data_IF_093935339872
#
_entry.id   IF_093935339872
#
_cell.length_a   1.000
_cell.length_b   1.000
_cell.length_c   1.000
_cell.angle_alpha   90.00
_cell.angle_beta   90.00
_cell.angle_gamma   90.00
#
_symmetry.space_group_name_H-M   'P 1'
#
loop_
_entity.id
_entity.type
_entity.pdbx_description
1 polymer ?
#
# COMPACT_ATOMS: atom_id res chain seq x y z
N UNK A 1 -52.12 10.06 31.04
CA UNK A 1 -52.15 10.76 33.04
C UNK A 1 -53.04 10.76 34.22
N UNK A 2 -52.12 9.79 34.54
CA UNK A 2 -52.92 8.90 35.93
C UNK A 2 -52.14 9.82 36.65
N UNK A 3 -53.14 10.56 37.87
CA UNK A 3 -52.47 11.58 39.10
C UNK A 3 -51.48 10.69 39.15
N UNK A 4 -50.21 11.88 39.10
CA UNK A 4 -48.96 11.63 39.91
C UNK A 4 -48.81 11.68 41.70
N UNK A 5 -49.86 12.32 41.69
CA UNK A 5 -49.59 13.00 43.11
C UNK A 5 -50.27 12.00 43.87
N UNK A 6 -50.25 10.98 44.25
CA UNK A 6 -50.38 9.59 44.71
C UNK A 6 -49.22 8.32 44.98
N UNK A 7 -48.54 8.73 44.46
CA UNK A 7 -47.43 7.86 44.60
C UNK A 7 -46.63 9.29 45.45
N UNK A 8 -45.95 10.13 45.12
CA UNK A 8 -45.44 11.00 45.93
C UNK A 8 -46.09 10.73 47.59
N UNK A 9 -47.75 10.63 47.40
CA UNK A 9 -48.37 10.34 49.10
C UNK A 9 -48.05 9.15 49.53
N UNK A 10 -47.77 8.47 48.92
CA UNK A 10 -47.20 6.86 49.51
C UNK A 10 -45.99 6.84 50.57
N UNK A 11 -44.76 7.71 50.07
CA UNK A 11 -43.74 8.11 50.90
C UNK A 11 -43.98 8.73 52.06
N UNK A 12 -44.80 9.68 51.72
CA UNK A 12 -45.08 10.90 52.80
C UNK A 12 -45.25 10.71 54.33
N UNK A 13 -45.31 9.45 54.48
CA UNK A 13 -45.86 9.18 56.37
C UNK A 13 -44.65 8.60 56.50
N UNK A 14 -43.30 8.16 55.74
CA UNK A 14 -42.10 7.74 56.39
C UNK A 14 -41.43 8.65 56.43
N UNK A 15 -41.40 10.31 55.58
CA UNK A 15 -40.49 11.01 55.64
C UNK A 15 -40.77 11.89 56.84
N UNK A 16 -42.18 12.30 57.23
CA UNK A 16 -42.81 12.88 57.93
C UNK A 16 -42.28 12.26 59.65
N UNK A 17 -42.12 10.86 59.96
CA UNK A 17 -42.08 9.92 60.52
C UNK A 17 -40.29 10.30 61.22
N UNK A 18 -39.63 10.02 60.11
CA UNK A 18 -38.07 10.74 59.97
C UNK A 18 -37.67 11.89 60.57
N UNK A 19 -38.55 12.69 59.85
CA UNK A 19 -38.55 14.36 60.50
C UNK A 19 -38.59 14.18 62.09
N UNK A 20 -39.92 13.16 62.25
CA UNK A 20 -40.38 13.67 63.57
C UNK A 20 -39.16 12.97 65.02
N UNK A 21 -38.70 11.74 64.44
CA UNK A 21 -37.38 11.30 65.53
C UNK A 21 -36.11 11.83 65.21
N UNK A 22 -36.49 13.18 64.57
CA UNK A 22 -35.23 14.45 64.88
C UNK A 22 -33.96 14.43 63.71
N UNK A 23 -34.46 13.83 62.73
CA UNK A 23 -33.81 13.73 61.40
C UNK A 23 -34.03 15.25 60.84
N UNK A 24 -32.73 15.77 59.92
CA UNK A 24 -32.91 17.22 59.24
C UNK A 24 -33.44 16.77 58.22
N UNK A 25 -34.40 17.41 57.41
CA UNK A 25 -34.85 17.43 56.05
C UNK A 25 -34.24 16.86 54.99
N UNK A 26 -32.72 17.10 54.80
CA UNK A 26 -31.97 16.44 54.47
C UNK A 26 -31.36 15.19 54.35
N UNK A 27 -31.06 14.56 55.73
CA UNK A 27 -30.59 13.06 55.95
C UNK A 27 -32.21 12.31 55.93
N UNK A 28 -33.60 12.71 56.46
CA UNK A 28 -34.78 12.30 56.01
C UNK A 28 -34.77 12.18 55.33
N UNK A 29 -34.84 12.63 53.76
CA UNK A 29 -34.93 12.21 52.77
C UNK A 29 -34.00 11.29 51.79
N UNK A 30 -33.13 11.40 52.18
CA UNK A 30 -31.72 9.94 51.73
C UNK A 30 -32.43 9.03 52.53
N UNK A 31 -32.59 8.95 53.85
CA UNK A 31 -32.85 7.55 54.36
C UNK A 31 -34.00 7.00 53.71
N UNK A 32 -35.43 7.59 53.47
CA UNK A 32 -36.48 7.54 53.10
C UNK A 32 -35.68 7.27 51.38
N UNK A 33 -35.13 7.41 50.78
CA UNK A 33 -34.95 6.82 48.95
C UNK A 33 -34.03 5.70 49.67
N UNK A 34 -33.41 5.55 50.35
CA UNK A 34 -32.52 4.23 50.50
C UNK A 34 -33.50 3.11 51.23
N UNK A 35 -34.60 3.26 52.18
CA UNK A 35 -35.30 2.23 52.34
C UNK A 35 -36.21 1.59 51.24
N UNK A 36 -36.56 3.06 50.33
CA UNK A 36 -37.11 2.50 49.39
C UNK A 36 -36.56 1.83 48.32
N UNK A 37 -35.31 2.31 47.86
CA UNK A 37 -34.60 1.49 47.21
C UNK A 37 -34.03 -0.23 47.47
N UNK A 38 -34.12 0.03 48.60
CA UNK A 38 -33.83 -1.30 49.47
C UNK A 38 -35.47 -2.44 49.05
N UNK A 39 -36.15 -1.50 49.92
CA UNK A 39 -37.46 -2.57 49.20
C UNK A 39 -37.96 -3.11 47.59
N UNK A 40 -37.70 -1.57 46.99
CA UNK A 40 -37.69 -1.84 45.63
C UNK A 40 -36.63 -2.92 44.87
N UNK A 41 -35.48 -3.24 45.82
CA UNK A 41 -34.51 -4.18 45.10
C UNK A 41 -34.95 -5.34 45.63
N UNK A 42 -35.65 -4.93 46.88
CA UNK A 42 -35.72 -7.11 47.50
C UNK A 42 -37.43 -7.18 46.48
N UNK A 43 -37.85 -6.25 46.17
CA UNK A 43 -39.41 -6.62 45.08
C UNK A 43 -38.22 -7.00 44.09
N UNK A 44 -37.71 -6.35 43.32
CA UNK A 44 -36.84 -6.66 42.37
C UNK A 44 -36.41 -8.06 42.07
N UNK A 45 -35.88 -8.74 43.53
CA UNK A 45 -35.05 -9.56 43.23
C UNK A 45 -36.31 -10.97 43.90
N UNK A 46 -37.10 -10.87 44.30
CA UNK A 46 -38.13 -11.68 44.18
C UNK A 46 -38.68 -11.94 43.44
N UNK A 47 -38.91 -10.88 42.27
CA UNK A 47 -39.76 -11.21 41.63
C UNK A 47 -38.64 -11.53 40.01
N UNK A 48 -36.81 -11.27 40.16
CA UNK A 48 -36.21 -12.19 39.19
C UNK A 48 -36.07 -13.33 39.99
N UNK A 49 -36.13 -13.94 41.07
CA UNK A 49 -36.41 -15.36 41.29
C UNK A 49 -37.64 -15.97 40.69
N UNK A 50 -38.66 -15.24 40.93
CA UNK A 50 -40.05 -16.25 40.37
C UNK A 50 -39.90 -16.00 39.12
N UNK A 51 -39.70 -14.80 38.57
CA UNK A 51 -39.71 -14.25 36.86
C UNK A 51 -38.77 -14.94 36.06
N UNK A 52 -37.79 -15.42 36.80
CA UNK A 52 -36.57 -16.77 35.74
C UNK A 52 -37.14 -17.73 35.67
N UNK A 53 -38.25 -18.84 36.80
CA UNK A 53 -38.71 -19.80 36.59
C UNK A 53 -40.03 -19.71 35.86
N UNK A 54 -40.62 -18.29 35.75
CA UNK A 54 -41.42 -18.40 34.90
C UNK A 54 -41.34 -18.10 33.26
N UNK A 55 -40.21 -17.31 33.43
CA UNK A 55 -39.12 -16.98 31.88
C UNK A 55 -38.92 -18.20 30.76
N UNK A 56 -38.28 -18.72 31.99
CA UNK A 56 -37.64 -20.17 31.14
C UNK A 56 -39.12 -20.78 30.87
N UNK A 57 -39.44 -21.27 31.72
CA UNK A 57 -41.01 -21.96 31.13
C UNK A 57 -41.77 -21.24 29.70
N UNK A 58 -41.86 -20.28 29.59
CA UNK A 58 -42.11 -19.57 28.39
C UNK A 58 -41.56 -19.98 26.98
N UNK A 59 -40.01 -19.98 27.32
CA UNK A 59 -39.27 -19.56 26.06
C UNK A 59 -38.77 -21.24 26.00
N UNK A 60 -38.79 -22.29 26.72
CA UNK A 60 -38.96 -23.52 26.63
C UNK A 60 -40.17 -24.22 25.81
N UNK A 61 -40.94 -23.60 26.01
CA UNK A 61 -42.59 -23.59 25.43
C UNK A 61 -42.79 -22.91 23.90
N UNK A 62 -41.81 -21.92 23.99
CA UNK A 62 -42.10 -21.32 22.74
C UNK A 62 -40.87 -22.23 21.40
N UNK A 63 -40.27 -22.89 22.59
CA UNK A 63 -38.89 -23.12 21.41
C UNK A 63 -38.91 -24.93 21.11
N UNK A 64 -39.85 -25.10 21.49
CA UNK A 64 -40.48 -26.88 21.14
C UNK A 64 -40.71 -26.96 19.84
N UNK A 65 -41.12 -26.19 19.28
CA UNK A 65 -41.00 -25.89 17.56
C UNK A 65 -40.20 -25.94 16.91
N UNK A 66 -38.80 -25.91 17.18
CA UNK A 66 -37.49 -25.41 16.56
C UNK A 66 -36.26 -26.28 17.00
N UNK A 67 -35.71 -26.80 15.63
CA UNK A 67 -34.78 -28.03 15.97
C UNK A 67 -33.08 -27.33 16.38
N UNK A 68 -33.36 -26.25 16.62
CA UNK A 68 -31.85 -25.38 17.21
C UNK A 68 -31.65 -25.48 18.56
N UNK A 69 -30.50 -25.67 19.00
CA UNK A 69 -29.62 -25.37 20.16
C UNK A 69 -29.70 -24.05 20.59
N UNK A 70 -30.33 -22.95 20.19
CA UNK A 70 -29.76 -21.52 20.48
C UNK A 70 -30.31 -21.12 21.72
N UNK A 71 -31.37 -21.85 22.28
CA UNK A 71 -31.93 -21.61 23.68
C UNK A 71 -30.65 -21.78 24.69
N UNK A 72 -30.52 -23.04 24.34
CA UNK A 72 -28.77 -23.77 25.44
C UNK A 72 -28.33 -22.41 25.56
N UNK A 73 -27.67 -22.38 24.49
CA UNK A 73 -26.81 -21.38 24.17
C UNK A 73 -26.88 -19.82 24.70
N UNK A 74 -27.84 -19.20 24.97
CA UNK A 74 -28.10 -18.54 25.42
C UNK A 74 -28.38 -18.55 26.67
N UNK A 75 -28.74 -19.94 27.67
CA UNK A 75 -28.87 -19.78 28.85
C UNK A 75 -27.35 -20.01 29.48
N UNK A 76 -26.54 -20.77 28.93
CA UNK A 76 -25.18 -21.38 29.05
C UNK A 76 -24.52 -20.06 29.56
N UNK A 77 -24.51 -18.99 28.12
CA UNK A 77 -24.41 -17.52 27.95
C UNK A 77 -24.42 -16.72 29.10
N UNK A 78 -25.56 -16.73 29.83
CA UNK A 78 -26.29 -16.30 31.09
C UNK A 78 -26.64 -14.83 30.41
N UNK A 79 -27.39 -14.68 29.30
CA UNK A 79 -27.84 -13.65 28.72
C UNK A 79 -28.49 -13.15 29.42
N UNK A 80 -29.72 -13.80 30.15
CA UNK A 80 -30.95 -13.12 30.86
C UNK A 80 -30.58 -13.40 32.05
N UNK A 81 -29.58 -13.76 33.06
CA UNK A 81 -28.93 -13.15 34.17
C UNK A 81 -28.56 -11.85 33.93
N UNK A 82 -27.82 -11.39 32.95
CA UNK A 82 -27.62 -9.73 32.17
C UNK A 82 -28.50 -9.36 32.51
N UNK A 83 -29.53 -9.80 31.33
CA UNK A 83 -30.90 -9.03 31.37
C UNK A 83 -31.57 -8.28 32.55
N UNK A 84 -31.45 -9.45 33.41
CA UNK A 84 -32.03 -9.52 34.90
C UNK A 84 -31.75 -7.98 35.34
N UNK A 85 -30.58 -7.19 34.71
CA UNK A 85 -29.47 -6.45 35.96
C UNK A 85 -30.58 -4.83 35.22
N UNK A 86 -31.64 -4.90 34.47
CA UNK A 86 -32.39 -3.66 33.68
C UNK A 86 -33.57 -4.05 34.55
N UNK A 87 -33.59 -5.00 35.24
CA UNK A 87 -35.02 -4.74 36.57
C UNK A 87 -34.86 -3.58 37.67
N UNK A 88 -33.52 -3.18 38.02
CA UNK A 88 -33.47 -2.39 38.98
C UNK A 88 -33.07 -0.69 38.33
N UNK A 89 -33.08 -0.85 37.34
CA UNK A 89 -33.11 0.42 36.77
C UNK A 89 -34.38 0.73 36.04
N UNK A 90 -35.41 -0.44 35.42
CA UNK A 90 -36.28 0.00 35.34
C UNK A 90 -37.55 0.29 36.29
N UNK A 91 -36.95 -0.24 37.97
CA UNK A 91 -38.19 0.24 38.66
C UNK A 91 -37.63 1.07 39.22
N UNK A 92 -36.12 1.86 39.10
CA UNK A 92 -35.63 3.25 39.19
C UNK A 92 -36.43 4.24 38.68
N UNK A 93 -36.15 4.24 37.24
CA UNK A 93 -37.06 4.88 36.30
C UNK A 93 -38.77 4.85 36.45
N UNK A 94 -39.20 3.86 36.88
CA UNK A 94 -41.03 4.18 37.28
C UNK A 94 -41.18 4.46 38.68
N UNK A 95 -40.60 4.39 39.79
CA UNK A 95 -40.41 4.95 40.90
C UNK A 95 -39.63 6.12 41.16
N UNK A 96 -39.46 6.90 39.62
CA UNK A 96 -38.39 7.99 40.23
C UNK A 96 -38.80 9.32 40.64
N UNK A 97 -39.99 9.40 40.49
CA UNK A 97 -41.01 10.50 41.56
C UNK A 97 -41.07 10.10 42.87
N UNK A 98 -41.20 9.23 43.09
CA UNK A 98 -41.58 8.47 44.81
C UNK A 98 -40.13 8.26 45.50
N UNK A 99 -38.87 8.22 45.07
CA UNK A 99 -37.77 7.83 45.44
C UNK A 99 -37.17 9.77 45.40
N UNK A 100 -37.53 10.26 44.45
CA UNK A 100 -36.61 11.53 44.67
C UNK A 100 -37.66 12.34 44.86
N UNK A 101 -38.66 12.37 45.34
CA UNK A 101 -39.39 13.66 46.07
C UNK A 101 -39.21 14.53 46.81
N UNK A 102 -37.95 14.46 47.74
CA UNK A 102 -37.36 15.08 48.58
C UNK A 102 -35.80 15.38 48.65
N UNK A 103 -34.94 14.95 47.10
CA UNK A 103 -33.98 14.72 46.57
C UNK A 103 -33.20 15.83 45.95
N UNK A 104 -34.28 17.01 45.94
CA UNK A 104 -34.02 17.89 44.58
C UNK A 104 -32.22 18.35 44.32
N UNK A 105 -31.86 18.79 45.64
CA UNK A 105 -30.06 18.80 45.27
C UNK A 105 -29.37 17.87 44.56
N UNK A 106 -29.58 16.72 44.91
CA UNK A 106 -28.80 15.51 44.23
C UNK A 106 -29.44 14.03 43.09
N UNK A 107 -30.84 14.94 43.03
CA UNK A 107 -31.85 14.27 41.59
C UNK A 107 -31.07 14.62 40.31
N UNK A 108 -30.21 15.22 40.26
CA UNK A 108 -29.31 15.28 38.46
C UNK A 108 -28.34 14.14 38.49
N UNK A 109 -27.41 14.33 39.84
CA UNK A 109 -26.54 13.26 39.96
C UNK A 109 -26.88 11.77 40.03
N UNK A 110 -27.99 11.70 40.74
CA UNK A 110 -28.56 9.99 41.14
C UNK A 110 -29.27 9.66 39.54
N UNK A 111 -29.52 10.61 38.65
CA UNK A 111 -30.87 10.48 37.45
C UNK A 111 -29.65 10.13 36.23
N UNK A 112 -28.25 11.01 36.60
CA UNK A 112 -27.14 10.28 35.49
C UNK A 112 -26.09 9.19 36.12
N UNK A 113 -26.49 9.03 37.60
CA UNK A 113 -25.49 7.64 37.79
C UNK A 113 -26.52 6.73 37.46
N UNK A 114 -27.98 6.81 37.61
CA UNK A 114 -28.54 5.24 37.02
C UNK A 114 -28.62 5.87 35.00
N UNK A 115 -28.33 6.58 34.56
CA UNK A 115 -28.12 6.82 32.76
C UNK A 115 -26.95 5.86 32.84
N UNK A 116 -25.84 6.10 33.85
CA UNK A 116 -24.48 5.36 33.25
C UNK A 116 -24.41 4.14 33.79
N UNK A 117 -25.47 3.41 34.76
CA UNK A 117 -25.49 1.81 34.64
C UNK A 117 -26.24 1.31 33.50
N UNK A 118 -27.07 1.97 33.05
CA UNK A 118 -28.21 1.26 31.96
C UNK A 118 -27.19 1.30 31.30
N UNK A 119 -26.40 2.39 30.58
CA UNK A 119 -25.46 2.30 29.55
C UNK A 119 -24.72 0.79 29.74
N UNK A 120 -24.00 0.92 30.82
CA UNK A 120 -23.06 -0.39 31.15
C UNK A 120 -23.81 -1.62 30.69
N UNK A 121 -25.22 -1.80 31.28
CA UNK A 121 -25.79 -2.98 31.72
C UNK A 121 -26.46 -3.51 30.21
N UNK A 122 -26.73 -2.54 29.49
CA UNK A 122 -27.06 -2.65 27.67
C UNK A 122 -25.94 -2.76 27.31
N UNK A 123 -24.66 -2.31 27.24
CA UNK A 123 -23.58 -2.66 26.51
C UNK A 123 -23.17 -4.34 27.01
N UNK A 124 -22.97 -4.49 27.98
CA UNK A 124 -22.98 -6.02 29.14
C UNK A 124 -23.84 -6.67 28.12
N UNK A 125 -25.26 -6.76 28.18
CA UNK A 125 -25.83 -7.76 27.29
C UNK A 125 -25.84 -8.12 25.95
N UNK A 126 -25.01 -6.76 25.05
CA UNK A 126 -25.40 -6.35 23.72
C UNK A 126 -23.99 -7.75 23.67
N UNK A 127 -22.83 -7.36 24.65
CA UNK A 127 -21.45 -8.22 24.43
C UNK A 127 -21.87 -9.52 24.58
N UNK A 128 -22.84 -9.91 25.45
CA UNK A 128 -23.06 -11.76 25.93
C UNK A 128 -24.09 -12.13 25.00
N UNK A 129 -25.03 -11.16 24.28
CA UNK A 129 -25.40 -11.88 22.58
C UNK A 129 -24.62 -12.26 21.68
N UNK A 130 -23.68 -11.26 21.41
CA UNK A 130 -22.76 -10.99 20.23
C UNK A 130 -21.65 -12.63 20.60
N UNK A 131 -21.26 -13.13 22.08
CA UNK A 131 -20.75 -14.24 22.59
C UNK A 131 -21.74 -14.96 21.81
N UNK A 132 -23.21 -15.26 21.98
CA UNK A 132 -24.02 -15.93 21.82
C UNK A 132 -23.96 -16.48 20.36
N UNK A 133 -24.14 -15.19 19.63
CA UNK A 133 -23.77 -15.35 18.44
C UNK A 133 -22.93 -16.27 17.77
N UNK A 134 -21.66 -15.98 18.43
CA UNK A 134 -20.38 -16.90 18.02
C UNK A 134 -20.31 -18.21 18.03
N UNK A 135 -21.07 -18.72 19.14
CA UNK A 135 -21.16 -20.18 19.83
C UNK A 135 -22.18 -20.55 18.53
N UNK A 136 -22.98 -20.00 17.94
CA UNK A 136 -24.46 -20.36 17.45
C UNK A 136 -23.52 -20.62 15.86
N UNK A 137 -22.80 -19.42 15.52
CA UNK A 137 -22.29 -19.43 14.22
C UNK A 137 -21.32 -20.44 14.09
N UNK A 138 -20.38 -21.18 14.48
CA UNK A 138 -19.40 -21.90 14.83
C UNK A 138 -19.98 -22.93 14.48
N UNK A 139 -21.03 -23.45 15.26
CA UNK A 139 -22.06 -24.71 14.75
C UNK A 139 -22.52 -24.96 13.49
N UNK A 140 -22.14 -23.81 12.47
CA UNK A 140 -22.97 -23.77 11.27
C UNK A 140 -21.85 -24.09 10.53
N UNK A 141 -22.23 -24.67 9.50
CA UNK A 141 -21.54 -25.58 7.98
C UNK A 141 -20.86 -24.01 7.39
N UNK A 142 -21.55 -23.14 7.53
CA UNK A 142 -20.97 -22.38 6.61
C UNK A 142 -20.21 -21.36 6.92
N UNK A 143 -19.60 -21.10 8.46
CA UNK A 143 -18.55 -20.63 9.22
C UNK A 143 -17.67 -21.46 9.33
N UNK A 144 -17.31 -22.51 8.95
CA UNK A 144 -16.18 -23.55 9.28
C UNK A 144 -15.06 -22.91 9.10
N UNK A 145 -14.10 -23.01 9.33
CA UNK A 145 -12.64 -22.25 9.32
C UNK A 145 -12.67 -20.61 9.48
N UNK A 146 -13.79 -19.77 9.46
CA UNK A 146 -14.22 -18.32 9.75
C UNK A 146 -13.68 -17.90 10.76
N UNK A 147 -12.74 -16.78 11.32
CA UNK A 147 -11.96 -16.32 12.80
C UNK A 147 -13.21 -15.73 13.46
N UNK A 148 -14.51 -16.42 13.47
CA UNK A 148 -15.40 -15.96 14.09
C UNK A 148 -15.03 -15.15 15.70
N UNK A 149 -14.09 -15.69 16.34
CA UNK A 149 -13.87 -14.82 17.94
C UNK A 149 -13.15 -13.47 17.78
N UNK A 150 -12.27 -13.18 16.60
CA UNK A 150 -11.82 -11.81 15.55
C UNK A 150 -12.92 -10.78 15.33
N UNK A 151 -14.13 -11.60 14.84
CA UNK A 151 -15.42 -10.63 14.22
C UNK A 151 -16.22 -9.98 15.60
N UNK A 152 -16.10 -10.85 16.68
CA UNK A 152 -16.88 -10.51 18.17
C UNK A 152 -15.87 -9.86 18.75
N UNK A 153 -14.66 -9.90 18.69
CA UNK A 153 -13.57 -8.92 19.11
C UNK A 153 -13.74 -7.77 18.94
N UNK A 154 -13.77 -7.56 17.62
CA UNK A 154 -14.30 -6.21 17.09
C UNK A 154 -15.53 -5.56 17.26
N UNK A 155 -16.46 -6.33 17.08
CA UNK A 155 -17.80 -5.73 17.46
C UNK A 155 -18.12 -5.23 19.06
N UNK A 156 -17.16 -6.57 19.84
CA UNK A 156 -17.62 -6.20 21.49
C UNK A 156 -16.45 -4.80 21.83
N UNK A 157 -15.53 -4.48 20.71
CA UNK A 157 -14.72 -3.12 20.99
C UNK A 157 -15.71 -1.77 20.46
N UNK A 158 -16.02 -2.44 19.23
CA UNK A 158 -17.15 -0.99 18.81
C UNK A 158 -18.26 -1.01 20.43
N UNK A 159 -18.85 -1.57 20.57
CA UNK A 159 -20.01 -1.66 21.49
C UNK A 159 -19.51 -1.11 22.89
N UNK A 160 -18.19 -1.51 23.36
CA UNK A 160 -18.07 -0.45 24.48
C UNK A 160 -17.79 0.75 23.91
N UNK A 161 -16.77 0.94 22.64
CA UNK A 161 -16.49 2.69 22.67
C UNK A 161 -17.69 3.27 22.42
N UNK A 162 -19.12 2.87 22.02
CA UNK A 162 -20.28 3.65 22.08
C UNK A 162 -20.97 3.88 23.44
N UNK A 163 -20.44 2.59 24.47
CA UNK A 163 -20.98 2.51 25.27
C UNK A 163 -19.90 3.47 26.60
N UNK A 164 -18.89 3.74 26.35
CA UNK A 164 -17.68 4.78 26.71
C UNK A 164 -18.56 6.41 26.32
N UNK A 165 -18.64 6.59 25.11
CA UNK A 165 -19.08 8.04 24.60
C UNK A 165 -20.27 8.62 25.31
N UNK A 166 -21.54 7.37 25.59
CA UNK A 166 -22.63 7.67 25.62
C UNK A 166 -22.08 7.56 27.23
N UNK A 167 -21.73 6.95 27.93
CA UNK A 167 -21.35 7.50 29.65
C UNK A 167 -20.33 8.83 30.14
N UNK A 168 -19.64 9.52 28.92
CA UNK A 168 -19.47 11.07 28.96
C UNK A 168 -20.25 11.34 28.14
N UNK A 169 -21.08 11.34 27.63
CA UNK A 169 -22.38 12.39 27.41
C UNK A 169 -22.95 13.04 28.28
N UNK A 170 -23.16 11.83 29.22
CA UNK A 170 -23.94 12.06 30.58
C UNK A 170 -23.39 12.55 31.47
N UNK A 171 -22.28 12.48 31.45
CA UNK A 171 -21.34 13.09 32.82
C UNK A 171 -20.97 14.70 32.37
N UNK A 172 -20.66 14.99 30.86
CA UNK A 172 -20.74 16.38 30.38
C UNK A 172 -22.00 16.97 29.96
N UNK A 173 -23.11 16.28 29.92
CA UNK A 173 -24.51 17.37 29.66
C UNK A 173 -24.17 17.32 28.52
N UNK A 174 -23.90 16.69 27.48
CA UNK A 174 -23.93 17.34 25.94
C UNK A 174 -24.38 15.90 25.48
N UNK A 175 -24.65 16.19 24.12
CA UNK A 175 -24.87 15.03 22.80
C UNK A 175 -23.85 14.33 22.59
N UNK A 176 -24.25 12.74 22.47
CA UNK A 176 -23.28 11.98 22.17
C UNK A 176 -22.54 12.27 20.88
N UNK A 177 -23.79 13.10 19.93
CA UNK A 177 -23.66 13.71 18.74
C UNK A 177 -22.59 15.13 18.84
N UNK A 178 -22.20 15.24 19.57
CA UNK A 178 -21.67 16.75 20.26
C UNK A 178 -20.01 16.27 20.29
N UNK A 179 -19.87 14.94 21.21
CA UNK A 179 -18.93 14.16 21.34
C UNK A 179 -18.12 13.81 20.01
N UNK A 180 -19.19 13.24 19.45
CA UNK A 180 -18.53 12.67 18.14
C UNK A 180 -18.15 13.57 17.08
N UNK A 181 -18.75 14.69 17.15
CA UNK A 181 -18.41 16.01 16.19
C UNK A 181 -16.88 16.11 16.97
N UNK A 182 -16.73 16.97 17.84
CA UNK A 182 -15.54 17.31 18.46
C UNK A 182 -14.45 16.15 17.98
N UNK A 183 -14.60 15.02 18.18
CA UNK A 183 -13.61 13.84 18.50
C UNK A 183 -13.40 13.59 16.90
N UNK A 184 -14.09 13.82 15.67
CA UNK A 184 -14.25 13.74 14.23
C UNK A 184 -13.10 14.90 13.95
N UNK A 185 -13.47 16.05 14.57
CA UNK A 185 -13.03 17.29 14.16
C UNK A 185 -11.18 17.10 14.76
N UNK A 186 -11.28 16.73 16.07
CA UNK A 186 -9.83 16.48 16.54
C UNK A 186 -9.10 14.95 15.46
N UNK A 187 -10.03 14.21 15.14
CA UNK A 187 -9.25 13.10 14.21
C UNK A 187 -8.57 14.05 12.66
N UNK A 188 -9.51 14.45 12.29
CA UNK A 188 -9.45 15.30 10.78
C UNK A 188 -8.47 16.49 10.98
N UNK A 189 -8.22 16.93 11.88
CA UNK A 189 -6.65 18.09 12.35
C UNK A 189 -5.53 16.85 12.33
N UNK A 190 -6.17 15.99 13.56
CA UNK A 190 -4.25 15.18 13.56
C UNK A 190 -4.26 14.11 12.16
N UNK A 191 -5.16 13.67 11.23
CA UNK A 191 -4.81 13.17 10.64
C UNK A 191 -3.90 14.29 9.22
N UNK A 192 -4.54 15.63 9.07
CA UNK A 192 -3.97 16.77 8.15
C UNK A 192 -2.39 17.15 8.66
N UNK A 193 -2.38 16.83 10.36
CA UNK A 193 -0.82 17.08 10.84
C UNK A 193 -0.23 16.48 10.51
N UNK A 194 -0.34 14.84 10.98
CA UNK A 194 0.69 13.59 10.82
C UNK A 194 0.34 12.96 9.70
N UNK A 195 0.07 13.91 8.45
CA UNK A 195 -0.46 13.03 6.84
C UNK A 195 1.13 12.44 6.62
N UNK A 196 1.84 13.36 6.31
CA UNK A 196 3.46 13.11 5.81
C UNK A 196 3.85 11.83 6.68
N UNK A 197 3.75 11.93 7.61
CA UNK A 197 4.55 11.01 8.81
C UNK A 197 3.86 9.65 8.65
N UNK A 198 2.84 9.20 8.76
CA UNK A 198 1.96 8.25 8.27
C UNK A 198 2.26 7.53 7.32
N UNK A 199 2.37 8.41 5.89
CA UNK A 199 2.75 8.43 4.73
C UNK A 199 4.51 7.66 4.77
N UNK A 200 5.26 8.48 5.36
CA UNK A 200 6.46 8.04 5.29
C UNK A 200 7.14 6.86 6.25
N UNK A 201 6.46 6.79 6.96
CA UNK A 201 6.52 5.49 8.05
C UNK A 201 6.00 4.13 7.27
N UNK A 202 4.47 4.31 6.90
CA UNK A 202 3.98 2.98 5.88
C UNK A 202 5.04 3.02 5.11
N UNK A 203 5.56 3.76 4.03
CA UNK A 203 6.68 3.48 3.32
C UNK A 203 7.91 3.00 3.43
N UNK A 204 8.18 3.53 4.90
CA UNK A 204 9.40 3.01 5.12
C UNK A 204 9.60 1.56 5.57
N UNK A 205 8.60 0.62 6.46
CA UNK A 205 8.23 -0.54 6.19
C UNK A 205 8.37 -1.17 5.13
N UNK A 206 7.22 -0.92 3.78
CA UNK A 206 7.18 -1.57 2.48
C UNK A 206 8.57 -1.08 2.03
N UNK A 207 9.34 -0.20 2.03
CA UNK A 207 10.71 -0.02 1.30
C UNK A 207 11.68 -1.30 1.60
N UNK A 208 11.91 -1.56 3.25
CA UNK A 208 12.69 -2.33 4.12
C UNK A 208 12.13 -4.15 3.77
N UNK A 209 10.85 -4.18 4.03
CA UNK A 209 9.78 -5.55 4.10
C UNK A 209 10.39 -5.97 1.87
N UNK A 210 10.48 -5.18 1.12
CA UNK A 210 10.47 -5.59 -0.22
C UNK A 210 12.02 -5.06 -0.49
N UNK A 211 12.56 -5.01 0.17
CA UNK A 211 14.32 -4.66 -0.24
C UNK A 211 14.72 -3.85 -1.28
N UNK A 212 13.63 -2.38 -1.28
CA UNK A 212 13.80 -1.86 -2.79
C UNK A 212 15.13 -1.22 -2.81
N UNK A 213 15.40 -1.05 -1.33
CA UNK A 213 16.69 0.35 -1.48
C UNK A 213 16.99 0.18 -0.16
N UNK A 214 18.64 -0.17 -0.65
CA UNK A 214 19.97 -0.52 0.73
C UNK A 214 20.82 0.91 0.72
N UNK A 215 21.47 1.14 1.93
CA UNK A 215 22.44 1.95 1.96
C UNK A 215 23.72 1.39 1.35
N UNK A 216 24.28 2.41 0.47
CA UNK A 216 25.11 1.90 -0.76
C UNK A 216 24.65 2.09 -1.93
N UNK A 217 23.36 1.75 -2.21
CA UNK A 217 22.93 1.45 -3.26
C UNK A 217 23.55 3.15 -4.34
N UNK A 218 23.50 3.05 -5.44
CA UNK A 218 23.82 3.69 -6.31
C UNK A 218 22.22 4.40 -7.04
N UNK A 219 21.25 5.09 -6.26
CA UNK A 219 19.96 5.54 -6.74
C UNK A 219 19.91 6.82 -7.60
N UNK A 220 18.88 6.91 -8.58
CA UNK A 220 18.42 7.84 -9.47
C UNK A 220 16.85 8.21 -9.11
N UNK A 221 16.44 9.70 -8.63
CA UNK A 221 15.11 9.52 -8.39
C UNK A 221 15.12 11.37 -9.09
N UNK A 222 14.59 11.04 -10.43
CA UNK A 222 14.50 12.21 -11.27
C UNK A 222 13.67 13.31 -10.77
N UNK A 223 12.56 13.10 -9.84
CA UNK A 223 11.74 14.21 -9.31
C UNK A 223 12.19 15.01 -8.22
N UNK A 224 13.46 14.33 -7.38
CA UNK A 224 13.98 15.22 -6.80
C UNK A 224 15.30 15.74 -6.72
N UNK A 225 15.74 15.44 -7.73
CA UNK A 225 17.13 15.41 -8.45
C UNK A 225 18.45 15.09 -7.60
N UNK A 226 18.09 13.55 -7.46
CA UNK A 226 18.66 12.55 -6.91
C UNK A 226 19.99 11.65 -7.37
N UNK A 227 20.39 11.71 -7.48
CA UNK A 227 21.53 10.60 -8.57
C UNK A 227 22.92 10.55 -7.66
N UNK A 228 23.31 9.19 -7.12
CA UNK A 228 24.33 8.85 -6.17
C UNK A 228 23.54 7.90 -5.04
N UNK A 229 25.02 7.98 -4.56
CA UNK A 229 24.65 6.54 -3.43
C UNK A 229 23.69 7.06 -2.51
N UNK A 230 23.10 5.77 -1.80
CA UNK A 230 22.45 6.33 -0.45
C UNK A 230 23.31 6.28 0.48
N UNK A 231 23.33 7.03 1.61
CA UNK A 231 24.14 7.13 2.54
C UNK A 231 23.60 6.89 3.61
N UNK A 232 21.87 7.56 3.73
CA UNK A 232 21.17 6.53 5.10
C UNK A 232 19.92 6.50 4.88
N UNK A 233 19.32 6.04 5.57
CA UNK A 233 17.76 5.52 5.42
C UNK A 233 17.36 5.87 6.60
N UNK A 234 16.18 6.90 7.21
CA UNK A 234 15.47 7.23 8.17
C UNK A 234 13.97 6.70 7.86
N UNK A 235 13.06 6.98 8.67
CA UNK A 235 12.25 6.40 8.80
C UNK A 235 10.72 7.18 7.75
N UNK A 236 11.48 8.47 7.51
CA UNK A 236 10.42 9.09 6.42
C UNK A 236 10.72 9.78 6.00
N UNK A 237 12.60 9.91 5.46
CA UNK A 237 13.74 10.21 4.79
C UNK A 237 14.86 9.37 4.32
N UNK A 238 15.19 9.22 3.41
CA UNK A 238 16.16 9.00 2.61
C UNK A 238 17.25 9.63 1.60
N UNK A 239 18.80 10.05 2.42
CA UNK A 239 19.89 10.69 2.35
C UNK A 239 20.57 10.00 1.14
N UNK A 240 20.56 10.88 -0.02
CA UNK A 240 21.09 10.36 -1.09
C UNK A 240 22.80 11.39 -1.75
N UNK A 241 23.54 10.96 -1.07
CA UNK A 241 25.25 11.48 -1.86
C UNK A 241 25.07 11.22 -3.55
N UNK A 242 24.76 12.95 -3.71
CA UNK A 242 25.22 13.10 -5.66
C UNK A 242 26.49 12.67 -5.93
N UNK A 243 26.79 12.69 -7.31
CA UNK A 243 27.97 12.41 -7.83
C UNK A 243 28.47 13.44 -7.42
N UNK A 244 28.27 14.81 -7.42
CA UNK A 244 29.14 16.53 -7.19
C UNK A 244 29.18 16.57 -5.64
N UNK A 245 29.02 14.85 -5.29
CA UNK A 245 28.86 15.57 -3.56
C UNK A 245 28.00 16.27 -2.69
N UNK A 246 26.73 16.78 -3.38
CA UNK A 246 25.94 17.40 -2.26
C UNK A 246 25.11 16.45 -2.15
N UNK A 247 23.86 16.73 -0.56
CA UNK A 247 23.17 15.62 -0.22
C UNK A 247 21.68 15.66 -0.47
N UNK A 248 20.60 15.31 -1.25
CA UNK A 248 19.47 15.10 -1.32
C UNK A 248 18.64 14.35 -0.21
N UNK A 249 17.74 15.02 -0.22
CA UNK A 249 17.11 14.62 1.11
C UNK A 249 15.79 13.74 0.58
N UNK A 250 15.40 12.71 0.20
CA UNK A 250 13.89 12.25 -0.53
C UNK A 250 13.18 11.60 0.71
N UNK A 251 12.06 12.15 0.75
CA UNK A 251 10.90 11.49 1.69
C UNK A 251 10.79 10.17 1.00
N UNK A 252 10.70 9.03 2.40
CA UNK A 252 10.26 7.54 1.77
C UNK A 252 8.72 7.03 1.25
N UNK A 253 8.32 7.98 1.11
CA UNK A 253 6.48 7.71 0.09
C UNK A 253 7.07 8.31 -1.15
N UNK A 254 8.04 8.94 -1.57
CA UNK A 254 8.64 8.96 -3.19
C UNK A 254 9.08 7.85 -3.93
N UNK A 255 9.82 6.94 -3.17
CA UNK A 255 10.57 5.98 -3.79
C UNK A 255 9.00 5.04 -4.25
N UNK A 256 7.34 5.05 -3.54
CA UNK A 256 6.86 4.23 -3.78
C UNK A 256 5.52 4.33 -4.58
N UNK A 257 5.52 6.20 -4.28
CA UNK A 257 4.33 6.52 -5.30
C UNK A 257 5.05 6.86 -6.81
N UNK A 258 6.34 7.21 -7.00
CA UNK A 258 7.22 7.75 -8.00
C UNK A 258 8.12 6.57 -8.44
N UNK A 259 8.61 6.69 -9.65
CA UNK A 259 9.39 5.44 -10.77
C UNK A 259 10.59 6.52 -10.17
N UNK A 260 11.35 5.17 -9.97
CA UNK A 260 12.97 6.08 -9.48
C UNK A 260 13.80 4.23 -10.00
N UNK A 261 15.07 4.63 -10.52
CA UNK A 261 15.90 4.24 -10.56
C UNK A 261 16.98 3.19 -9.51
N UNK A 262 16.90 1.79 -9.60
CA UNK A 262 18.26 1.57 -8.93
C UNK A 262 19.00 0.81 -9.46
N UNK A 263 20.72 1.07 -9.66
CA UNK A 263 21.51 0.61 -10.33
C UNK A 263 22.09 -0.66 -9.51
N UNK A 264 21.31 -0.95 -8.14
CA UNK A 264 22.04 -2.08 -7.94
C UNK A 264 21.99 -3.44 -8.74
N UNK A 265 20.84 -3.77 -9.57
CA UNK A 265 20.37 -4.64 -10.53
C UNK A 265 22.04 -4.92 -11.67
N UNK A 266 21.99 -3.54 -11.73
CA UNK A 266 23.37 -3.35 -13.13
C UNK A 266 24.80 -3.92 -12.92
N UNK A 267 24.79 -3.29 -11.30
CA UNK A 267 26.23 -3.57 -10.53
C UNK A 267 26.23 -5.21 -10.00
N UNK A 268 25.26 -5.41 -9.90
CA UNK A 268 25.20 -7.33 -9.52
C UNK A 268 24.91 -8.17 -10.55
N UNK A 269 25.17 -7.48 -12.06
CA UNK A 269 24.46 -8.66 -13.39
C UNK A 269 25.93 -8.47 -14.00
N UNK A 270 26.03 -9.27 -15.15
CA UNK A 270 27.01 -9.77 -15.67
C UNK A 270 28.00 -8.77 -16.05
N UNK A 271 26.96 -7.83 -16.39
CA UNK A 271 27.81 -6.55 -17.04
C UNK A 271 26.92 -4.92 -17.41
N UNK A 272 27.79 -3.91 -17.61
CA UNK A 272 27.14 -3.11 -17.96
C UNK A 272 26.96 -2.82 -19.64
N UNK A 273 25.52 -2.03 -19.48
CA UNK A 273 25.33 -1.78 -20.90
C UNK A 273 25.62 -0.41 -22.01
N UNK A 274 26.44 -0.93 -22.96
CA UNK A 274 26.74 -0.14 -23.70
C UNK A 274 25.93 -0.08 -25.23
N UNK A 275 24.78 1.35 -24.94
CA UNK A 275 23.86 1.19 -26.48
C UNK A 275 24.08 2.64 -26.72
N UNK A 276 25.08 3.15 -27.67
CA UNK A 276 25.22 4.19 -28.30
C UNK A 276 24.76 3.89 -30.05
N UNK A 277 24.73 4.97 -30.64
CA UNK A 277 24.93 4.88 -32.30
C UNK A 277 25.70 6.18 -33.20
N UNK A 278 26.12 5.46 -34.52
CA UNK A 278 26.76 5.92 -35.35
C UNK A 278 26.25 6.45 -36.75
N UNK A 279 26.19 7.24 -36.84
CA UNK A 279 25.04 7.59 -38.27
C UNK A 279 25.93 7.50 -39.59
N UNK A 280 25.38 6.91 -40.53
CA UNK A 280 26.23 6.65 -41.33
C UNK A 280 25.49 7.86 -42.81
N UNK A 281 26.39 7.88 -43.24
CA UNK A 281 25.60 9.49 -44.56
C UNK A 281 25.04 8.35 -45.53
N UNK A 282 23.91 8.53 -45.92
CA UNK A 282 22.92 7.75 -46.61
C UNK A 282 23.15 7.81 -48.01
N UNK A 283 24.43 9.02 -48.59
CA UNK A 283 24.31 9.16 -50.10
C UNK A 283 25.75 8.01 -50.05
N UNK A 284 26.61 7.66 -49.24
CA UNK A 284 27.92 6.68 -49.40
C UNK A 284 27.06 5.10 -49.24
N UNK A 285 26.32 5.19 -48.99
CA UNK A 285 25.60 3.79 -48.80
C UNK A 285 25.10 3.24 -50.43
N UNK A 286 26.23 2.10 -50.47
CA UNK A 286 26.06 1.41 -52.27
C UNK A 286 26.63 -0.26 -51.80
N UNK A 287 25.80 -0.66 -53.30
CA UNK A 287 26.43 -2.14 -53.53
C UNK A 287 27.90 -2.40 -53.31
N UNK A 288 28.26 -3.25 -52.87
CA UNK A 288 29.67 -3.46 -53.05
C UNK A 288 30.05 -3.78 -53.56
N UNK A 289 31.13 -3.48 -54.58
CA UNK A 289 31.89 -3.93 -56.19
C UNK A 289 33.08 -5.16 -55.46
N UNK A 290 32.97 -5.65 -56.93
CA UNK A 290 34.39 -6.38 -56.39
C UNK A 290 35.58 -6.15 -55.83
N UNK A 291 36.16 -4.89 -56.24
CA UNK A 291 37.13 -4.25 -55.45
C UNK A 291 37.06 -4.30 -54.11
N UNK A 292 36.08 -3.83 -53.79
CA UNK A 292 35.73 -3.23 -52.45
C UNK A 292 35.39 -5.05 -51.60
N UNK A 293 34.83 -5.61 -52.33
CA UNK A 293 35.02 -7.19 -51.57
C UNK A 293 36.00 -7.85 -51.24
N UNK A 294 37.45 -7.62 -52.58
CA UNK A 294 38.53 -7.91 -52.46
C UNK A 294 39.38 -7.44 -51.11
N UNK A 295 39.17 -6.19 -50.65
CA UNK A 295 39.73 -5.19 -50.31
C UNK A 295 39.33 -6.02 -48.65
N UNK A 296 38.47 -6.07 -48.39
CA UNK A 296 37.48 -5.98 -46.96
C UNK A 296 38.33 -7.29 -46.61
N UNK A 297 37.89 -8.17 -47.80
CA UNK A 297 38.98 -10.31 -47.98
C UNK A 297 39.98 -10.34 -46.95
N UNK A 298 40.51 -9.19 -46.95
CA UNK A 298 42.11 -8.63 -46.38
C UNK A 298 41.98 -8.31 -44.74
N UNK A 299 40.85 -7.98 -44.22
CA UNK A 299 40.20 -8.28 -42.54
C UNK A 299 39.64 -9.08 -42.43
N UNK A 300 40.83 -10.10 -41.23
CA UNK A 300 40.89 -11.23 -40.66
C UNK A 300 39.54 -11.89 -39.68
N UNK A 301 39.02 -10.57 -39.45
CA UNK A 301 37.73 -10.98 -38.81
C UNK A 301 36.34 -10.91 -39.66
N UNK A 302 36.38 -10.61 -40.70
CA UNK A 302 35.67 -10.68 -41.13
C UNK A 302 35.74 -11.51 -43.14
N UNK A 303 36.92 -12.29 -43.28
CA UNK A 303 37.15 -12.90 -44.52
C UNK A 303 36.25 -14.23 -44.15
N UNK A 304 36.17 -15.04 -43.44
CA UNK A 304 34.47 -16.31 -43.26
C UNK A 304 33.45 -15.97 -43.23
N UNK A 305 33.15 -14.58 -43.01
CA UNK A 305 32.01 -14.00 -43.35
C UNK A 305 31.48 -14.01 -45.02
N UNK A 306 32.74 -12.67 -45.37
CA UNK A 306 32.35 -12.35 -46.69
C UNK A 306 32.92 -14.24 -47.76
N UNK A 307 33.50 -14.87 -47.37
CA UNK A 307 33.49 -16.06 -48.23
C UNK A 307 31.91 -17.14 -48.11
N UNK A 308 31.61 -17.17 -47.06
CA UNK A 308 30.03 -17.86 -46.77
C UNK A 308 29.25 -16.95 -47.50
N UNK A 309 29.21 -15.68 -47.44
CA UNK A 309 28.01 -14.94 -48.03
C UNK A 309 28.18 -14.66 -49.58
N UNK A 310 29.68 -14.65 -50.00
CA UNK A 310 29.60 -14.66 -51.15
C UNK A 310 29.29 -16.03 -52.18
N UNK A 311 29.52 -17.02 -51.71
CA UNK A 311 28.66 -18.70 -51.82
C UNK A 311 27.43 -18.54 -51.81
N UNK A 312 26.60 -18.39 -50.58
CA UNK A 312 25.30 -18.19 -50.49
C UNK A 312 24.41 -17.45 -51.82
N UNK A 313 25.24 -15.83 -51.83
CA UNK A 313 24.59 -15.22 -53.17
C UNK A 313 24.72 -15.86 -53.72
N UNK A 314 25.69 -16.14 -54.67
CA UNK A 314 25.99 -16.86 -56.19
C UNK A 314 24.93 -17.90 -56.61
N UNK A 315 25.06 -18.93 -55.25
CA UNK A 315 24.14 -19.59 -55.64
C UNK A 315 22.52 -19.38 -56.00
N UNK A 316 22.12 -18.55 -54.83
CA UNK A 316 20.96 -18.10 -55.02
C UNK A 316 20.59 -17.36 -56.61
N UNK A 317 21.69 -16.34 -56.87
CA UNK A 317 21.04 -15.95 -58.03
C UNK A 317 21.87 -17.34 -59.19
N UNK A 318 22.27 -18.48 -59.49
CA UNK A 318 22.48 -19.58 -60.20
C UNK A 318 21.02 -19.76 -59.83
N UNK A 319 20.45 -20.42 -58.84
CA UNK A 319 19.64 -20.70 -59.30
C UNK A 319 18.31 -19.95 -59.51
N UNK A 320 18.32 -18.92 -59.35
CA UNK A 320 16.42 -17.74 -60.14
C UNK A 320 17.28 -17.59 -61.06
N UNK A 321 18.43 -17.70 -62.07
CA UNK A 321 18.46 -16.48 -63.44
C UNK A 321 18.83 -15.64 -63.51
N UNK A 322 19.43 -15.09 -62.57
CA UNK A 322 19.34 -13.68 -62.45
C UNK A 322 20.06 -13.15 -63.13
N UNK A 323 19.29 -11.70 -64.03
CA UNK A 323 20.19 -11.09 -65.09
C UNK A 323 21.06 -9.92 -64.32
N UNK A 324 22.75 -10.66 -64.60
CA UNK A 324 23.52 -9.51 -63.99
C UNK A 324 23.83 -8.35 -64.67
N UNK A 325 23.17 -8.06 -65.83
CA UNK A 325 23.09 -6.99 -66.12
C UNK A 325 22.68 -5.78 -64.78
N UNK A 326 21.96 -5.40 -64.68
CA UNK A 326 21.02 -5.05 -63.72
C UNK A 326 21.11 -5.29 -62.07
N UNK A 327 22.17 -4.31 -61.10
CA UNK A 327 22.59 -5.00 -60.11
C UNK A 327 21.51 -5.37 -58.91
N UNK A 328 19.98 -4.61 -58.73
CA UNK A 328 19.00 -4.66 -58.33
C UNK A 328 18.41 -6.05 -58.12
N UNK A 329 18.46 -6.93 -59.42
CA UNK A 329 17.75 -7.87 -59.96
C UNK A 329 18.65 -9.31 -58.96
N UNK A 330 19.40 -9.20 -58.72
CA UNK A 330 20.21 -9.87 -57.81
C UNK A 330 20.64 -9.82 -56.44
N UNK A 331 20.72 -10.92 -55.45
CA UNK A 331 21.15 -10.70 -54.15
C UNK A 331 22.83 -10.46 -54.38
N UNK A 332 23.21 -9.43 -53.83
CA UNK A 332 24.66 -8.46 -53.51
C UNK A 332 24.45 -8.41 -51.95
N UNK A 333 25.79 -7.78 -51.68
CA UNK A 333 26.00 -7.40 -50.50
C UNK A 333 26.23 -5.93 -51.13
N UNK A 334 26.27 -5.05 -49.67
CA UNK A 334 26.14 -3.89 -49.37
C UNK A 334 27.35 -3.21 -48.70
N UNK A 335 27.89 -2.15 -49.07
CA UNK A 335 29.14 -1.79 -47.57
C UNK A 335 28.81 -1.52 -46.48
N UNK A 336 27.83 -1.16 -46.14
CA UNK A 336 26.78 -0.96 -44.72
C UNK A 336 26.64 -2.45 -44.13
N UNK A 337 25.90 -3.29 -44.83
CA UNK A 337 26.15 -4.70 -44.83
C UNK A 337 27.35 -5.06 -44.15
N UNK A 338 28.18 -5.24 -45.05
CA UNK A 338 29.00 -5.79 -44.42
C UNK A 338 30.02 -4.70 -43.06
N UNK A 339 30.18 -3.52 -43.52
CA UNK A 339 30.60 -2.97 -41.86
C UNK A 339 29.55 -3.25 -40.60
N UNK A 340 28.39 -3.38 -40.83
CA UNK A 340 28.02 -4.05 -39.62
C UNK A 340 28.33 -5.12 -39.03
N UNK A 341 28.39 -6.16 -39.96
CA UNK A 341 28.43 -7.28 -39.79
C UNK A 341 30.46 -7.44 -39.31
N UNK A 342 30.47 -6.84 -39.62
CA UNK A 342 32.41 -6.50 -39.04
C UNK A 342 32.42 -5.91 -37.89
N UNK A 343 31.44 -4.55 -37.51
CA UNK A 343 31.67 -4.55 -35.95
C UNK A 343 31.23 -5.88 -34.88
N UNK A 344 30.02 -5.95 -35.57
CA UNK A 344 29.18 -7.24 -34.72
C UNK A 344 30.20 -8.13 -34.37
N UNK A 345 31.09 -8.40 -35.37
CA UNK A 345 32.67 -9.63 -35.59
C UNK A 345 33.43 -9.00 -34.61
N UNK A 346 33.69 -7.94 -34.30
CA UNK A 346 34.66 -6.96 -33.97
C UNK A 346 34.16 -7.24 -32.18
N UNK A 347 33.22 -6.25 -31.87
CA UNK A 347 32.58 -6.72 -30.44
C UNK A 347 32.56 -8.25 -30.03
N UNK A 348 32.33 -9.08 -30.76
CA UNK A 348 31.90 -10.25 -29.93
C UNK A 348 33.65 -11.29 -30.20
N UNK A 349 34.95 -10.65 -30.65
CA UNK A 349 36.04 -10.70 -30.43
C UNK A 349 36.68 -10.13 -29.13
N UNK A 350 35.93 -9.10 -28.87
CA UNK A 350 36.64 -8.06 -28.30
C UNK A 350 36.34 -8.20 -26.65
N UNK A 351 37.89 -8.42 -25.69
CA UNK A 351 37.90 -9.36 -24.82
C UNK A 351 37.70 -8.45 -23.79
N UNK A 352 36.64 -7.27 -23.66
CA UNK A 352 35.94 -6.82 -22.37
C UNK A 352 34.58 -6.43 -22.39
N UNK A 353 34.02 -7.11 -23.50
CA UNK A 353 32.61 -7.71 -23.92
C UNK A 353 32.24 -8.64 -23.33
N UNK A 354 31.13 -8.67 -22.48
CA UNK A 354 30.72 -9.75 -21.74
C UNK A 354 30.06 -10.49 -23.10
N UNK A 355 29.82 -11.66 -23.27
CA UNK A 355 29.85 -12.67 -24.77
C UNK A 355 28.62 -13.47 -24.56
N UNK A 356 28.19 -13.65 -22.94
CA UNK A 356 27.13 -14.43 -22.22
C UNK A 356 25.44 -13.37 -22.36
N UNK A 357 26.15 -12.27 -22.59
CA UNK A 357 24.69 -11.36 -22.56
C UNK A 357 24.64 -10.58 -24.43
N UNK A 358 23.64 -10.12 -24.42
CA UNK A 358 23.05 -9.49 -25.89
C UNK A 358 24.13 -8.62 -26.44
N UNK A 359 24.51 -9.46 -27.88
CA UNK A 359 25.74 -8.73 -28.13
C UNK A 359 24.79 -8.30 -29.65
N UNK A 360 24.67 -6.83 -30.01
CA UNK A 360 24.32 -6.74 -31.63
C UNK A 360 25.05 -5.48 -32.27
N UNK A 361 24.80 -5.55 -33.38
CA UNK A 361 24.80 -4.14 -34.24
C UNK A 361 23.51 -4.00 -35.21
N UNK A 362 23.03 -2.92 -35.08
CA UNK A 362 21.55 -2.78 -35.86
C UNK A 362 21.20 -1.34 -36.61
N UNK A 363 20.24 -1.22 -37.48
CA UNK A 363 19.42 -0.40 -38.01
C UNK A 363 18.97 0.52 -37.60
N UNK A 364 18.92 1.97 -36.92
CA UNK A 364 17.76 1.80 -36.66
C UNK A 364 17.02 2.89 -38.23
N UNK A 365 15.74 3.46 -37.79
CA UNK A 365 14.98 4.28 -38.68
C UNK A 365 16.04 5.30 -39.02
N UNK A 366 16.01 5.48 -40.46
CA UNK A 366 16.73 6.43 -41.16
C UNK A 366 16.05 8.08 -41.19
N UNK A 367 17.26 8.93 -40.90
CA UNK A 367 16.89 9.81 -39.93
C UNK A 367 17.75 11.53 -41.13
N UNK A 368 17.17 12.78 -40.84
CA UNK A 368 17.61 13.96 -41.47
C UNK A 368 19.21 13.78 -41.30
N UNK A 369 19.90 13.50 -40.13
CA UNK A 369 21.22 13.11 -39.91
C UNK A 369 21.67 11.59 -40.81
N UNK A 370 21.29 10.87 -41.64
CA UNK A 370 21.36 10.10 -42.21
C UNK A 370 21.25 8.87 -41.56
N UNK A 371 21.61 7.77 -41.84
CA UNK A 371 20.78 6.03 -41.03
C UNK A 371 21.72 5.83 -39.84
N UNK A 372 21.15 5.71 -38.72
CA UNK A 372 21.84 5.22 -37.29
C UNK A 372 21.96 3.84 -36.99
N UNK A 373 23.94 3.12 -36.90
CA UNK A 373 23.97 2.16 -36.53
C UNK A 373 23.95 1.91 -35.46
N UNK A 374 23.05 1.45 -34.46
CA UNK A 374 23.15 1.22 -32.92
C UNK A 374 24.00 0.08 -32.58
N UNK A 375 24.73 0.38 -31.65
CA UNK A 375 25.87 -0.65 -31.31
C UNK A 375 25.18 -0.73 -29.66
N UNK A 376 24.63 -2.21 -29.47
CA UNK A 376 24.34 -2.78 -28.25
C UNK A 376 24.91 -3.92 -27.75
N UNK A 377 25.70 -3.89 -26.64
CA UNK A 377 26.24 -5.00 -26.13
C UNK A 377 26.86 -4.48 -24.17
N UNK A 378 27.32 -5.37 -23.51
CA UNK A 378 27.12 -4.98 -22.56
C UNK A 378 29.14 -5.33 -21.63
N UNK A 379 29.62 -3.93 -21.34
CA UNK A 379 31.46 -4.40 -21.35
C UNK A 379 31.10 -5.61 -19.22
N UNK A 380 32.11 -6.11 -20.03
CA UNK A 380 32.25 -7.22 -18.79
C UNK A 380 33.13 -6.23 -17.26
N UNK A 381 33.50 -5.16 -17.99
CA UNK A 381 33.99 -4.07 -16.51
C UNK A 381 32.20 -2.95 -16.47
N UNK A 382 32.30 -3.03 -15.00
CA UNK A 382 31.46 -1.88 -14.77
C UNK A 382 31.62 -0.84 -14.19
N UNK A 383 32.78 -0.88 -13.69
CA UNK A 383 33.41 -0.05 -12.75
C UNK A 383 33.67 1.07 -14.25
N UNK A 384 32.92 2.66 -13.71
CA UNK A 384 32.79 3.55 -14.28
C UNK A 384 33.90 3.87 -15.39
N UNK A 385 34.87 4.17 -14.62
CA UNK A 385 36.17 4.63 -15.26
C UNK A 385 36.62 3.92 -16.44
N UNK A 386 36.75 2.65 -16.20
CA UNK A 386 37.01 1.17 -17.06
C UNK A 386 35.78 1.44 -18.61
N UNK A 387 34.99 1.63 -17.81
CA UNK A 387 33.46 1.28 -19.04
C UNK A 387 33.76 2.38 -19.84
N UNK A 388 33.80 3.69 -19.41
CA UNK A 388 34.16 4.71 -20.39
C UNK A 388 34.70 4.49 -20.89
N UNK A 389 36.48 4.15 -20.43
CA UNK A 389 37.21 3.94 -21.62
C UNK A 389 36.95 2.69 -22.43
N UNK A 390 36.60 1.96 -22.38
CA UNK A 390 36.27 0.82 -23.32
C UNK A 390 35.10 0.97 -24.46
N UNK A 391 34.31 1.79 -23.94
CA UNK A 391 33.28 2.44 -25.17
C UNK A 391 33.86 3.54 -25.72
N UNK A 392 34.77 4.48 -25.77
CA UNK A 392 35.84 5.22 -26.55
C UNK A 392 36.39 4.59 -26.93
N UNK A 393 37.30 3.39 -26.90
CA UNK A 393 38.22 3.21 -27.49
C UNK A 393 37.10 2.32 -28.34
N UNK A 394 36.05 1.09 -28.39
CA UNK A 394 35.26 0.68 -29.41
C UNK A 394 34.84 1.76 -30.46
N UNK A 395 34.69 2.83 -30.46
CA UNK A 395 34.07 3.99 -30.97
C UNK A 395 35.42 4.65 -31.53
N UNK A 396 36.03 4.98 -31.04
CA UNK A 396 37.34 5.29 -31.92
C UNK A 396 37.81 4.61 -33.25
N UNK A 397 37.85 3.09 -32.82
CA UNK A 397 37.84 2.44 -33.83
C UNK A 397 36.98 2.20 -34.54
N UNK A 398 35.66 1.95 -34.63
CA UNK A 398 34.45 2.03 -35.73
C UNK A 398 34.79 3.37 -36.44
N UNK A 399 34.44 4.63 -35.50
CA UNK A 399 34.93 6.06 -36.79
C UNK A 399 35.82 5.31 -37.63
N UNK A 400 37.17 5.48 -37.41
CA UNK A 400 38.18 4.78 -38.15
C UNK A 400 38.44 4.14 -39.29
N UNK A 401 37.31 3.08 -38.64
CA UNK A 401 37.58 2.20 -40.02
C UNK A 401 35.87 2.07 -40.69
N UNK A 402 35.35 3.09 -40.64
CA UNK A 402 33.92 3.26 -41.91
C UNK A 402 34.32 3.84 -43.09
N UNK A 403 35.86 4.70 -42.93
CA UNK A 403 36.59 4.77 -44.50
C UNK A 403 36.98 3.77 -45.37
N UNK A 404 37.40 2.36 -44.48
CA UNK A 404 37.95 1.11 -45.11
C UNK A 404 36.60 0.28 -45.43
N UNK A 405 35.17 1.16 -45.59
CA UNK A 405 34.09 0.29 -46.25
C UNK A 405 33.47 1.36 -47.27
N UNK A 406 33.99 2.15 -47.92
CA UNK A 406 33.50 3.48 -48.20
C UNK A 406 32.23 4.18 -47.80
N UNK A 407 32.31 4.02 -46.35
CA UNK A 407 31.48 4.91 -45.33
C UNK A 407 31.58 5.86 -45.10
N UNK A 408 31.32 6.60 -45.13
CA UNK A 408 30.77 8.25 -44.48
C UNK A 408 30.22 8.42 -43.20
N UNK A 409 30.49 8.55 -42.13
CA UNK A 409 30.25 8.92 -40.91
C UNK A 409 29.27 10.78 -41.36
N UNK A 410 28.08 10.86 -41.09
CA UNK A 410 27.19 11.69 -41.24
C UNK A 410 27.89 12.81 -40.13
N UNK A 411 28.16 13.94 -40.95
CA UNK A 411 28.56 15.68 -40.07
C UNK A 411 27.71 16.50 -40.70
N UNK A 412 27.62 17.76 -39.75
CA UNK A 412 26.56 18.63 -40.63
C UNK A 412 27.52 19.59 -40.37
N UNK A 413 27.03 19.97 -41.47
CA UNK A 413 28.79 21.33 -42.50
C UNK A 413 28.74 21.93 -41.51
N UNK A 414 30.34 22.32 -41.41
CA UNK A 414 31.00 23.57 -40.60
C UNK A 414 31.41 24.68 -41.33
N UNK A 415 32.36 25.47 -40.88
CA UNK A 415 32.76 26.58 -41.12
C UNK A 415 33.68 26.14 -42.12
N UNK A 416 34.57 25.08 -42.11
CA UNK A 416 35.87 24.43 -43.43
C UNK A 416 34.80 24.48 -44.10
N UNK A 417 33.67 23.52 -44.20
CA UNK A 417 32.73 23.03 -45.66
C UNK A 417 32.24 24.05 -46.56
N UNK A 418 32.03 25.05 -45.66
CA UNK A 418 31.67 26.00 -45.81
C UNK A 418 32.69 27.15 -47.34
N UNK A 419 34.04 27.02 -46.53
CA UNK A 419 35.19 27.62 -47.12
C UNK A 419 35.72 27.19 -48.32
N UNK A 420 35.17 25.80 -49.01
CA UNK A 420 35.02 25.20 -50.09
C UNK A 420 34.17 25.47 -51.12
N UNK A 421 33.84 26.53 -50.82
CA UNK A 421 32.42 26.78 -51.93
C UNK A 421 32.65 28.11 -52.30
N UNK A 422 33.65 28.81 -52.17
CA UNK A 422 34.33 30.04 -52.33
C UNK A 422 35.85 29.78 -53.13
#
# INVERSE_FOLDING_TARGET
>A
MMNSNWLESLGTPLYDYLIESGLTVFWAGIVRAGIIIVALFIAAAIFNYFGKSFFLKIIKKATERTETSVDDILLKNKVFDRISLLFPAIAFYVFDDLILAHLNQVRLVLLGAANIYVIGVIASIINVVLKSLEHILADSRLFKNKPLYSYRQVLSIFNYGVAIILIVSVLIDKSPLYLLSALGAATAVLLLVFRDSLLGFTASIQLSSNDMVRIGDWVTVDAYGADGDVIEINLNTIKVQNFDKTITTVPTYAFISNSFKNWRGMEESGGRRIKRSININTTSIRFADEELINNLRKIEKLKAFIEKRSTEIQNFNKEHLVDQNMLVNGRRMTNIGLFRNYIELYLKSHPKINHEMTCMVRQLQPTEKGLPLEIYCFSADKVWANYETIMSDIFDHIFSSASTFDLEIFQNPSGRDFKKLN
#
